data_IF_288513598101
#
_entry.id   IF_288513598101
#
_cell.length_a   1.000
_cell.length_b   1.000
_cell.length_c   1.000
_cell.angle_alpha   90.00
_cell.angle_beta   90.00
_cell.angle_gamma   90.00
#
_symmetry.space_group_name_H-M   'P 1'
#
loop_
_entity.id
_entity.type
_entity.pdbx_description
1 polymer ?
#
# COMPACT_ATOMS: atom_id res chain seq x y z
N UNK A 1 13.46 8.89 -11.35
CA UNK A 1 12.26 8.65 -11.06
C UNK A 1 11.45 9.91 -10.33
N UNK A 2 10.01 9.92 -10.49
CA UNK A 2 9.65 11.25 -10.05
C UNK A 2 9.31 11.31 -8.42
N UNK A 3 9.15 12.51 -7.43
CA UNK A 3 8.31 12.98 -6.55
C UNK A 3 7.47 13.37 -6.32
N UNK A 4 6.50 13.16 -5.12
CA UNK A 4 5.84 14.03 -5.39
C UNK A 4 5.37 14.66 -3.21
N UNK A 5 4.68 15.34 -2.80
CA UNK A 5 4.52 15.43 -1.22
C UNK A 5 3.52 14.44 -0.58
N UNK A 6 4.09 14.26 0.31
CA UNK A 6 3.58 13.35 1.29
C UNK A 6 2.26 14.35 1.79
N UNK A 7 1.15 14.35 1.80
CA UNK A 7 0.47 15.07 2.57
C UNK A 7 1.13 16.63 2.98
N UNK A 8 1.06 16.38 4.80
CA UNK A 8 1.75 17.62 5.19
C UNK A 8 2.94 17.83 5.79
N UNK A 9 3.64 16.44 5.72
CA UNK A 9 5.06 16.16 6.42
C UNK A 9 6.02 17.00 5.44
N UNK A 10 5.90 17.96 4.37
CA UNK A 10 7.18 18.21 4.15
C UNK A 10 8.04 17.64 3.43
N UNK A 11 7.87 15.98 3.54
CA UNK A 11 8.44 15.05 2.49
C UNK A 11 8.36 15.10 1.06
N UNK A 12 9.34 14.85 -0.01
CA UNK A 12 9.05 14.63 -1.22
C UNK A 12 9.67 13.16 -1.61
N UNK A 13 8.43 12.51 -1.59
CA UNK A 13 8.56 11.12 -1.41
C UNK A 13 8.36 9.62 -3.00
N UNK A 14 9.05 9.85 -3.41
CA UNK A 14 8.86 8.72 -4.99
C UNK A 14 7.88 7.79 -5.28
N UNK A 15 7.52 8.16 -6.44
CA UNK A 15 5.68 8.09 -7.09
C UNK A 15 5.79 6.33 -6.98
N UNK A 16 7.14 5.41 -7.04
CA UNK A 16 6.84 4.26 -7.14
C UNK A 16 7.75 4.44 -5.71
N UNK A 17 7.33 3.50 -4.68
CA UNK A 17 7.85 2.92 -3.68
C UNK A 17 7.57 1.84 -2.78
N UNK A 18 8.52 1.28 -2.07
CA UNK A 18 8.59 -0.48 -1.94
C UNK A 18 7.90 -0.75 -1.22
N UNK A 19 6.88 -1.50 -1.55
CA UNK A 19 5.70 -2.50 -0.22
C UNK A 19 6.76 -3.56 0.24
N UNK A 20 6.85 -3.39 1.56
CA UNK A 20 7.92 -4.59 1.93
C UNK A 20 6.95 -5.82 2.45
N UNK A 21 5.96 -6.15 2.10
CA UNK A 21 4.85 -6.98 2.72
C UNK A 21 5.32 -8.07 1.74
N UNK A 22 5.77 -8.16 0.38
CA UNK A 22 6.21 -9.79 -0.34
C UNK A 22 7.38 -10.22 0.31
N UNK A 23 8.29 -9.05 1.14
CA UNK A 23 9.35 -9.75 1.56
C UNK A 23 9.69 -10.02 3.00
N UNK A 24 8.34 -10.42 3.67
CA UNK A 24 7.80 -10.76 4.51
C UNK A 24 7.29 -12.35 5.00
N UNK A 25 6.37 -12.54 5.66
CA UNK A 25 5.75 -14.30 5.74
C UNK A 25 4.72 -14.61 4.87
N UNK A 26 4.16 -13.76 4.09
CA UNK A 26 2.87 -13.94 3.31
C UNK A 26 2.76 -14.43 2.31
N UNK A 27 3.75 -14.37 1.44
CA UNK A 27 3.86 -14.62 -0.02
C UNK A 27 4.71 -15.65 -0.42
N UNK A 28 4.65 -16.61 0.34
CA UNK A 28 6.01 -18.03 0.67
C UNK A 28 6.81 -17.68 0.86
N UNK A 29 8.06 -18.96 0.72
CA UNK A 29 9.47 -18.91 0.84
C UNK A 29 10.58 -17.55 0.53
N UNK A 30 11.01 -16.51 1.25
CA UNK A 30 11.93 -15.25 0.71
C UNK A 30 13.18 -15.52 1.71
N UNK A 31 14.20 -15.35 0.77
CA UNK A 31 15.43 -15.11 1.47
C UNK A 31 16.04 -14.22 1.83
N UNK A 32 16.35 -13.79 2.98
CA UNK A 32 16.69 -12.16 3.34
C UNK A 32 17.66 -11.42 2.40
N UNK A 33 18.69 -12.38 1.86
CA UNK A 33 19.65 -11.17 1.24
C UNK A 33 19.35 -10.99 0.35
N UNK A 34 18.37 -11.95 -0.89
CA UNK A 34 17.37 -11.67 -2.17
C UNK A 34 17.26 -10.40 -1.90
N UNK A 35 16.46 -10.28 -0.67
CA UNK A 35 15.07 -8.86 -0.19
C UNK A 35 16.36 -8.19 0.16
N UNK A 36 17.33 -8.02 0.98
CA UNK A 36 17.90 -6.94 0.86
C UNK A 36 18.62 -6.32 -0.34
N UNK A 37 18.92 -7.23 -1.43
CA UNK A 37 19.78 -6.39 -2.48
C UNK A 37 18.14 -5.49 -3.71
N UNK A 38 16.81 -6.77 -2.79
CA UNK A 38 15.80 -6.13 -3.50
C UNK A 38 15.88 -4.16 -2.93
N UNK A 39 15.66 -4.58 -2.11
CA UNK A 39 15.79 -2.80 -1.21
C UNK A 39 17.01 -2.09 -1.27
N UNK A 40 17.97 -2.83 -1.43
CA UNK A 40 19.36 -1.92 -1.98
C UNK A 40 19.03 -1.47 -3.27
N UNK A 41 18.58 -2.06 -4.00
CA UNK A 41 17.95 -1.84 -5.65
C UNK A 41 17.79 -0.91 -5.83
N UNK A 42 16.07 -0.91 -4.91
CA UNK A 42 15.04 0.29 -4.53
C UNK A 42 15.84 2.18 -4.65
N UNK A 43 16.67 1.48 -3.42
CA UNK A 43 17.54 3.06 -2.93
C UNK A 43 18.41 3.35 -4.34
N UNK A 44 19.20 2.66 -5.42
CA UNK A 44 19.72 2.97 -6.42
C UNK A 44 18.81 3.43 -7.63
N UNK A 45 18.01 3.17 -7.74
CA UNK A 45 16.67 3.53 -8.36
C UNK A 45 16.07 5.07 -8.39
N UNK A 46 16.31 5.44 -7.17
CA UNK A 46 15.83 6.65 -6.08
C UNK A 46 14.37 6.45 -5.07
N UNK A 47 14.19 5.63 -5.10
CA UNK A 47 13.03 5.05 -4.19
C UNK A 47 13.10 5.17 -2.69
N UNK A 48 12.95 6.33 -2.31
CA UNK A 48 13.13 6.65 -0.86
C UNK A 48 12.18 6.44 0.25
N UNK A 49 10.86 5.92 0.20
CA UNK A 49 9.95 5.91 0.79
C UNK A 49 9.44 4.09 0.86
N UNK A 50 9.49 3.35 1.77
CA UNK A 50 9.43 2.18 2.22
C UNK A 50 8.19 1.88 3.03
N UNK A 51 7.48 1.22 2.77
CA UNK A 51 6.17 0.46 3.51
C UNK A 51 6.40 -0.44 3.96
N UNK A 52 6.35 -0.74 5.34
CA UNK A 52 6.51 -2.22 6.55
C UNK A 52 4.73 -2.12 7.08
N UNK A 53 5.25 -3.27 8.39
CA UNK A 53 4.48 -3.36 9.37
C UNK A 53 5.13 -4.19 10.34
N UNK A 54 4.59 -4.29 11.51
CA UNK A 54 4.64 -4.61 12.95
C UNK A 54 4.66 -6.18 13.17
N UNK A 55 3.38 -6.88 11.93
CA UNK A 55 3.50 -8.25 11.32
C UNK A 55 4.25 -8.94 9.86
N UNK A 56 4.70 -7.53 9.07
CA UNK A 56 5.40 -8.50 8.14
C UNK A 56 6.82 -9.15 8.32
N UNK A 57 7.48 -8.45 9.38
CA UNK A 57 8.61 -9.54 9.64
C UNK A 57 10.08 -8.60 9.23
N UNK A 58 9.28 -7.67 7.98
CA UNK A 58 10.28 -6.89 7.03
C UNK A 58 10.49 -5.62 8.08
N UNK A 59 10.78 -5.10 9.17
CA UNK A 59 11.56 -3.76 10.11
C UNK A 59 12.70 -4.01 10.08
N UNK A 60 13.11 -5.41 10.46
CA UNK A 60 14.72 -5.82 10.74
C UNK A 60 15.64 -5.42 9.03
N UNK A 61 14.73 -5.77 8.53
CA UNK A 61 15.25 -5.83 6.71
C UNK A 61 15.83 -4.05 6.92
N UNK A 62 14.90 -3.48 6.85
CA UNK A 62 14.68 -1.87 6.96
C UNK A 62 15.51 -1.36 7.68
N UNK A 63 16.01 -2.00 8.77
CA UNK A 63 16.68 -1.24 9.89
C UNK A 63 18.45 -1.31 9.38
N UNK A 64 18.35 -2.87 9.12
CA UNK A 64 19.67 -2.88 8.12
C UNK A 64 19.79 -2.01 7.14
N UNK A 65 19.26 -1.84 6.51
CA UNK A 65 19.11 -1.06 4.92
C UNK A 65 19.24 0.34 5.34
N UNK A 66 18.72 1.13 6.40
CA UNK A 66 19.42 1.60 6.78
C UNK A 66 20.45 2.40 7.80
N UNK A 67 21.47 1.27 8.17
CA UNK A 67 22.74 1.17 8.85
C UNK A 67 23.48 1.19 7.44
N UNK A 68 23.38 0.83 6.29
CA UNK A 68 24.12 0.22 4.89
C UNK A 68 24.36 1.42 4.09
N UNK A 69 23.51 2.34 4.19
CA UNK A 69 22.72 3.71 3.20
C UNK A 69 22.53 5.05 3.77
N UNK A 70 23.35 5.83 2.92
CA UNK A 70 23.46 7.55 3.56
C UNK A 70 22.32 8.08 3.18
N UNK A 71 21.65 7.38 2.35
CA UNK A 71 20.38 8.37 1.15
C UNK A 71 19.17 8.56 2.54
N UNK A 72 18.75 9.68 2.60
CA UNK A 72 17.30 9.86 3.20
C UNK A 72 16.16 9.14 2.90
N UNK A 73 15.64 7.88 3.73
CA UNK A 73 14.38 7.13 3.26
C UNK A 73 14.23 7.58 4.81
N UNK A 74 12.14 7.37 4.19
CA UNK A 74 11.93 7.37 5.27
C UNK A 74 10.52 6.04 5.13
N UNK A 75 10.45 5.66 6.44
CA UNK A 75 9.53 4.42 6.48
C UNK A 75 8.70 4.80 7.39
N UNK A 76 7.49 3.69 6.77
CA UNK A 76 5.93 3.96 7.42
C UNK A 76 6.31 2.55 7.76
N UNK A 77 5.68 2.34 8.65
CA UNK A 77 4.88 1.12 9.52
C UNK A 77 3.67 0.80 10.04
N UNK A 78 3.26 0.37 10.55
CA UNK A 78 2.01 -0.07 10.82
C UNK A 78 1.44 -1.19 11.85
N UNK A 79 0.58 -0.31 12.79
CA UNK A 79 -0.13 -1.24 14.15
C UNK A 79 -1.25 -1.72 13.93
N UNK A 80 -1.69 -2.37 14.73
CA UNK A 80 -2.85 -3.15 15.35
C UNK A 80 -3.64 -4.31 15.25
N UNK A 81 -2.91 -4.92 14.19
CA UNK A 81 -3.27 -6.99 13.38
C UNK A 81 -2.60 -7.48 14.44
N UNK A 82 -1.65 -7.45 15.05
CA UNK A 82 -1.43 -8.27 16.48
C UNK A 82 -2.07 -7.89 17.51
N UNK A 83 -2.71 -7.39 17.44
CA UNK A 83 -4.23 -7.33 18.39
C UNK A 83 -5.32 -8.68 18.41
N UNK A 84 -5.42 -9.27 19.65
CA UNK A 84 -6.29 -10.88 19.45
C UNK A 84 -7.22 -10.97 21.09
N UNK A 85 -8.39 -10.26 20.75
CA UNK A 85 -8.99 -10.34 19.51
C UNK A 85 -8.99 -8.66 18.79
N UNK A 86 -9.02 -8.66 17.57
CA UNK A 86 -9.34 -7.63 16.76
C UNK A 86 -10.33 -6.65 16.95
N UNK A 87 -10.61 -5.92 18.15
CA UNK A 87 -11.78 -5.40 18.41
C UNK A 87 -11.42 -3.97 19.10
N UNK A 88 -12.27 -2.84 18.93
CA UNK A 88 -12.19 -1.85 19.15
C UNK A 88 -11.47 -0.95 20.38
N UNK A 89 -11.82 -1.64 21.46
CA UNK A 89 -11.68 -1.43 22.79
C UNK A 89 -10.04 -1.86 23.20
N UNK A 90 -9.37 -2.57 22.20
CA UNK A 90 -8.20 -3.17 22.17
C UNK A 90 -7.49 -1.91 21.75
N UNK A 91 -7.65 -1.26 20.97
CA UNK A 91 -6.96 0.24 20.65
C UNK A 91 -6.88 1.30 21.49
N UNK A 92 -6.07 1.14 22.75
CA UNK A 92 -5.42 1.32 24.08
C UNK A 92 -4.46 2.25 24.01
N UNK A 93 -4.33 3.08 24.94
CA UNK A 93 -2.88 3.45 25.17
C UNK A 93 -1.52 2.60 25.52
N UNK A 94 -1.84 1.67 26.25
CA UNK A 94 -0.90 0.33 26.79
C UNK A 94 -0.88 -0.34 25.09
N UNK A 95 -1.65 -0.85 24.35
CA UNK A 95 -1.60 -1.62 23.56
C UNK A 95 -0.50 -0.43 22.04
N UNK A 96 -1.24 0.60 21.87
CA UNK A 96 -0.64 1.22 20.60
C UNK A 96 0.73 1.93 21.29
N UNK A 97 1.23 1.82 22.55
CA UNK A 97 2.90 2.74 22.61
C UNK A 97 3.50 1.25 22.90
N UNK A 98 3.10 0.45 23.25
CA UNK A 98 3.38 -1.19 23.29
C UNK A 98 3.88 -1.43 21.61
N UNK A 99 3.00 -1.06 20.74
CA UNK A 99 3.69 -1.38 19.29
C UNK A 99 3.95 -0.78 18.58
N UNK A 100 4.08 0.68 18.85
CA UNK A 100 5.30 1.74 18.73
C UNK A 100 6.50 1.32 19.56
N UNK A 101 6.72 0.71 20.43
CA UNK A 101 8.00 0.56 21.20
C UNK A 101 8.71 -0.46 20.43
N UNK A 102 7.60 -1.85 20.48
CA UNK A 102 8.19 -3.00 19.52
C UNK A 102 9.11 -2.27 18.13
N UNK A 103 7.92 -1.43 17.71
CA UNK A 103 8.49 -1.27 15.71
C UNK A 103 10.11 0.04 15.91
N UNK A 104 10.22 0.70 17.29
CA UNK A 104 11.30 1.83 17.32
C UNK A 104 12.36 0.43 17.42
N UNK A 105 12.64 -0.68 17.97
CA UNK A 105 13.58 -1.92 18.66
C UNK A 105 13.67 -2.69 17.67
N UNK A 106 12.77 -2.91 16.53
CA UNK A 106 12.74 -3.97 15.19
C UNK A 106 13.48 -3.04 14.16
N UNK A 107 13.32 -1.37 14.18
CA UNK A 107 14.05 -0.66 13.32
C UNK A 107 14.76 0.21 13.45
N UNK A 108 15.28 0.02 15.05
CA UNK A 108 16.78 0.29 15.49
C UNK A 108 16.61 1.82 15.36
N UNK A 109 15.54 2.40 15.72
CA UNK A 109 15.52 3.82 15.63
C UNK A 109 14.59 4.38 17.35
N UNK A 110 15.07 5.95 17.25
CA UNK A 110 14.44 6.41 18.33
C UNK A 110 13.14 6.91 18.01
N UNK A 111 12.60 7.62 16.70
CA UNK A 111 11.52 8.00 16.28
C UNK A 111 10.82 7.33 14.55
N UNK A 112 9.85 6.89 14.88
CA UNK A 112 9.62 6.17 13.50
C UNK A 112 8.75 7.44 12.92
N UNK A 113 8.83 7.19 11.32
CA UNK A 113 9.20 8.40 10.52
C UNK A 113 7.38 8.85 10.23
N UNK A 114 6.74 7.42 10.22
CA UNK A 114 5.14 7.68 9.79
C UNK A 114 4.71 6.39 10.56
N UNK A 115 3.83 5.99 11.37
CA UNK A 115 3.11 4.77 11.80
C UNK A 115 1.64 5.30 11.72
N UNK A 116 0.94 4.22 10.91
CA UNK A 116 -0.31 3.85 10.15
C UNK A 116 -1.29 2.79 11.56
N UNK A 117 -2.25 3.17 11.50
CA UNK A 117 -2.78 2.30 12.22
C UNK A 117 -3.67 1.37 11.38
N UNK A 118 -3.29 0.32 11.31
CA UNK A 118 -3.34 -1.49 10.30
C UNK A 118 -4.69 -1.78 10.01
N UNK A 119 -5.33 -0.89 9.15
CA UNK A 119 -6.87 -1.40 8.71
C UNK A 119 -7.81 -1.91 10.40
N UNK A 120 -8.15 -1.19 11.16
CA UNK A 120 -8.61 -1.01 12.76
C UNK A 120 -9.87 -1.22 12.31
N UNK A 121 -10.91 -2.01 13.15
CA UNK A 121 -12.57 -2.22 13.69
C UNK A 121 -13.01 -0.40 12.47
N UNK A 122 -13.96 -0.71 12.21
CA UNK A 122 -14.81 0.78 11.62
C UNK A 122 -14.85 2.01 12.92
N UNK A 123 -15.13 1.12 13.81
CA UNK A 123 -15.60 2.14 15.22
C UNK A 123 -15.03 2.92 15.49
N UNK A 124 -13.14 2.13 15.14
CA UNK A 124 -11.72 3.51 16.25
C UNK A 124 -11.99 4.48 15.71
N UNK A 125 -12.20 4.45 14.04
CA UNK A 125 -12.51 5.90 13.46
C UNK A 125 -13.07 7.05 14.30
N UNK A 126 -14.34 6.35 14.86
CA UNK A 126 -15.04 7.52 15.83
C UNK A 126 -14.52 7.66 17.56
N UNK A 127 -13.61 7.11 17.70
CA UNK A 127 -12.62 6.87 18.73
C UNK A 127 -12.16 8.14 18.81
N UNK A 128 -12.31 9.57 19.19
CA UNK A 128 -10.85 10.44 18.92
C UNK A 128 -9.42 10.41 20.27
N UNK A 129 -10.19 9.58 21.14
CA UNK A 129 -9.50 9.13 22.27
C UNK A 129 -8.07 8.06 21.66
N UNK A 130 -8.55 8.08 20.82
CA UNK A 130 -7.25 6.92 19.79
C UNK A 130 -6.70 7.80 18.78
N UNK A 131 -6.93 8.56 18.18
CA UNK A 131 -6.12 9.56 17.55
C UNK A 131 -5.04 10.65 18.74
N UNK A 132 -5.43 10.73 20.08
CA UNK A 132 -5.39 11.82 20.88
C UNK A 132 -4.19 10.80 21.42
N UNK A 133 -4.03 9.56 21.34
CA UNK A 133 -2.84 8.91 21.82
C UNK A 133 -2.08 9.06 20.67
N UNK A 134 -2.17 9.11 19.44
CA UNK A 134 -1.04 9.31 18.01
C UNK A 134 -0.54 10.41 18.52
N UNK A 135 -1.36 11.21 18.75
CA UNK A 135 -1.37 13.00 18.51
C UNK A 135 -0.10 13.18 20.16
N UNK A 136 -0.18 12.49 21.13
CA UNK A 136 0.56 11.67 22.44
C UNK A 136 1.94 11.49 22.20
N UNK A 137 2.31 10.79 21.49
CA UNK A 137 2.80 10.03 20.56
C UNK A 137 4.08 11.00 19.49
N UNK A 138 3.53 11.75 18.77
CA UNK A 138 3.72 12.94 18.42
C UNK A 138 4.67 13.68 19.38
N UNK A 139 3.77 13.88 20.20
CA UNK A 139 4.46 15.23 20.94
C UNK A 139 5.65 14.84 21.57
N UNK A 140 5.39 13.71 22.49
CA UNK A 140 6.86 12.97 23.28
C UNK A 140 7.93 12.13 22.42
N UNK A 141 7.81 12.47 20.84
CA UNK A 141 8.97 12.10 19.66
C UNK A 141 9.15 10.92 19.00
N UNK A 142 8.76 10.11 19.75
CA UNK A 142 8.01 8.76 18.92
C UNK A 142 7.87 8.33 18.14
N UNK A 143 6.89 9.00 17.54
CA UNK A 143 6.38 9.38 16.16
C UNK A 143 6.72 10.91 15.70
N UNK A 144 7.14 10.87 13.65
CA UNK A 144 6.94 11.87 13.57
C UNK A 144 5.65 12.61 12.67
N UNK A 145 5.22 11.47 12.32
CA UNK A 145 3.67 11.71 11.81
C UNK A 145 3.37 10.11 12.16
N UNK A 146 1.73 10.16 11.72
CA UNK A 146 0.58 9.60 11.50
C UNK A 146 -0.10 9.26 10.60
N UNK A 147 -0.76 8.06 10.40
CA UNK A 147 -1.93 7.92 8.97
C UNK A 147 -2.63 6.97 10.01
N UNK A 148 -3.47 6.64 8.45
CA UNK A 148 -4.03 5.46 8.81
C UNK A 148 -3.55 4.20 7.84
N UNK A 149 -3.81 2.60 7.37
CA UNK A 149 -4.17 1.87 6.42
C UNK A 149 -5.77 1.66 6.75
N UNK A 150 -6.49 1.91 5.28
CA UNK A 150 -8.11 1.29 5.54
C UNK A 150 -8.44 0.27 4.01
N UNK A 151 -9.42 -0.33 4.80
CA UNK A 151 -10.46 -1.21 3.78
C UNK A 151 -11.26 -0.50 3.27
N UNK A 152 -12.10 0.81 3.47
CA UNK A 152 -13.16 1.26 2.93
C UNK A 152 -12.67 3.05 2.39
N UNK A 153 -13.57 2.92 1.79
CA UNK A 153 -13.26 4.47 1.54
C UNK A 153 -14.12 5.96 2.40
N UNK A 154 -15.70 5.06 3.15
CA UNK A 154 -15.85 5.90 4.44
C UNK A 154 -15.06 5.67 5.36
N UNK A 155 -13.81 4.70 5.82
CA UNK A 155 -13.02 5.07 6.64
C UNK A 155 -11.97 5.77 6.10
N UNK A 156 -11.55 6.08 5.05
CA UNK A 156 -10.52 6.96 4.90
C UNK A 156 -11.31 8.33 5.33
N UNK A 157 -12.58 8.86 4.34
CA UNK A 157 -13.31 9.92 4.63
C UNK A 157 -13.72 10.33 6.22
N UNK A 158 -13.60 9.08 7.09
CA UNK A 158 -13.40 9.28 8.56
C UNK A 158 -12.44 9.66 9.27
N UNK A 159 -11.40 9.25 8.80
CA UNK A 159 -9.56 9.54 8.75
C UNK A 159 -9.26 10.61 8.72
N UNK A 160 -9.76 11.59 7.81
CA UNK A 160 -9.72 12.72 7.44
C UNK A 160 -10.25 14.02 8.20
N UNK A 161 -11.03 13.57 9.31
CA UNK A 161 -11.46 14.75 10.00
C UNK A 161 -10.21 14.80 11.38
N UNK A 162 -9.51 13.87 11.29
CA UNK A 162 -8.78 14.38 12.78
C UNK A 162 -7.65 15.13 12.01
N UNK A 163 -6.57 15.97 12.09
CA UNK A 163 -5.81 17.19 11.62
C UNK A 163 -4.57 16.73 12.17
N UNK A 164 -4.24 15.36 12.47
CA UNK A 164 -3.25 14.98 12.90
C UNK A 164 -2.48 13.29 12.15
N UNK A 165 -3.57 13.41 11.20
CA UNK A 165 -3.17 12.36 10.08
C UNK A 165 -3.17 12.83 8.69
N UNK A 166 -1.99 12.26 8.54
CA UNK A 166 -1.17 12.73 7.03
C UNK A 166 -0.88 12.42 5.94
N UNK A 167 -1.80 10.92 6.37
CA UNK A 167 -1.68 9.77 5.10
C UNK A 167 -2.87 8.76 5.41
N UNK A 168 -3.54 8.31 4.02
CA UNK A 168 -4.23 7.58 4.26
C UNK A 168 -3.81 6.18 3.61
N UNK A 169 -3.94 5.23 3.48
CA UNK A 169 -3.17 3.84 2.77
C UNK A 169 -4.52 3.25 2.20
N UNK A 170 -4.78 2.75 1.26
CA UNK A 170 -5.93 2.44 0.68
C UNK A 170 -5.86 2.10 -0.97
N UNK A 171 -6.39 0.46 -1.13
CA UNK A 171 -6.44 -0.12 -2.15
C UNK A 171 -6.68 0.70 -3.57
N UNK A 172 -6.22 0.78 -4.39
CA UNK A 172 -6.40 1.46 -5.40
C UNK A 172 -5.62 0.82 -6.57
N UNK A 173 -6.23 0.26 -7.80
CA UNK A 173 -5.87 -0.30 -9.19
C UNK A 173 -7.01 0.09 -10.04
N UNK A 174 -6.44 -1.00 -11.19
CA UNK A 174 -7.45 -0.96 -12.44
C UNK A 174 -8.49 -1.68 -11.21
N UNK A 175 -8.55 -2.28 -10.89
CA UNK A 175 -10.19 -3.61 -10.29
C UNK A 175 -10.62 -2.77 -9.55
N UNK A 176 -9.93 -1.47 -8.73
CA UNK A 176 -10.43 -1.11 -7.48
C UNK A 176 -10.01 0.42 -7.39
N UNK A 177 -11.49 1.32 -8.18
CA UNK A 177 -11.59 2.73 -8.78
C UNK A 177 -12.39 3.49 -8.12
N UNK A 178 -12.89 3.15 -6.66
CA UNK A 178 -13.99 3.74 -6.08
C UNK A 178 -13.29 4.86 -5.50
N UNK A 179 -11.86 4.61 -4.83
CA UNK A 179 -11.27 6.18 -3.86
C UNK A 179 -11.29 6.94 -4.80
N UNK A 180 -11.44 6.76 -6.19
CA UNK A 180 -11.42 8.47 -7.29
C UNK A 180 -12.65 9.28 -7.16
N UNK A 181 -13.48 8.21 -6.74
CA UNK A 181 -15.24 9.11 -7.10
C UNK A 181 -15.18 10.36 -6.19
N UNK A 182 -14.67 9.90 -4.81
CA UNK A 182 -15.12 11.41 -4.08
C UNK A 182 -13.91 11.39 -2.95
N UNK A 183 -13.43 10.69 -2.90
CA UNK A 183 -12.35 10.59 -1.37
C UNK A 183 -11.01 10.91 -1.93
N UNK A 184 -10.31 11.01 -3.07
CA UNK A 184 -9.13 11.44 -3.71
C UNK A 184 -9.47 13.08 -3.26
N UNK A 185 -10.94 13.59 -3.91
CA UNK A 185 -10.97 14.97 -3.93
C UNK A 185 -10.90 15.70 -2.43
N UNK A 186 -11.53 14.78 -1.38
CA UNK A 186 -11.46 15.12 0.20
C UNK A 186 -9.74 15.28 0.38
N UNK A 187 -9.17 14.16 0.42
CA UNK A 187 -7.58 13.87 0.71
C UNK A 187 -7.17 15.48 -0.10
N UNK A 188 -7.32 15.62 -1.17
CA UNK A 188 -6.60 16.94 -1.54
C UNK A 188 -6.75 18.31 -1.16
N UNK A 189 -7.97 18.29 -0.82
CA UNK A 189 -8.82 19.38 -0.12
C UNK A 189 -8.10 19.55 1.75
N UNK A 190 -8.04 18.55 2.06
CA UNK A 190 -7.51 18.14 3.33
C UNK A 190 -6.00 17.95 3.40
N UNK A 191 -5.19 18.02 2.17
CA UNK A 191 -3.74 18.16 1.83
C UNK A 191 -3.53 16.80 2.79
N UNK A 192 -4.13 15.48 2.54
CA UNK A 192 -3.56 14.59 3.19
C UNK A 192 -2.98 13.19 1.67
N UNK A 193 -1.74 12.67 2.17
CA UNK A 193 -0.86 11.62 1.16
C UNK A 193 -2.17 10.70 0.91
N UNK A 194 -2.10 10.48 0.18
CA UNK A 194 -2.68 8.96 -0.42
C UNK A 194 -1.48 7.92 -0.86
N UNK A 195 -1.26 6.50 -0.02
CA UNK A 195 -0.57 5.55 -0.42
C UNK A 195 -1.29 4.74 -0.80
N UNK A 196 -1.22 4.22 -2.46
CA UNK A 196 -2.24 3.27 -3.45
C UNK A 196 -1.27 1.83 -2.96
N UNK A 197 -1.81 1.20 -2.10
CA UNK A 197 -1.61 -0.16 -1.69
C UNK A 197 -1.99 -1.54 -2.94
N UNK A 198 -1.70 -2.65 -2.86
CA UNK A 198 -1.95 -3.58 -3.49
C UNK A 198 -1.60 -3.30 -4.95
N UNK A 199 -1.17 -2.20 -5.69
CA UNK A 199 -1.36 -1.74 -7.04
C UNK A 199 -1.42 -2.93 -8.40
N UNK A 200 -0.64 -3.90 -7.87
CA UNK A 200 -0.64 -4.92 -9.45
C UNK A 200 -2.03 -6.39 -8.78
N UNK A 201 -3.00 -5.76 -8.01
CA UNK A 201 -3.78 -6.27 -7.29
C UNK A 201 -3.69 -8.16 -7.18
N UNK A 202 -2.59 -8.22 -6.28
CA UNK A 202 -1.95 -9.32 -5.79
C UNK A 202 -1.00 -10.08 -7.00
N UNK A 203 -0.84 -9.34 -7.71
CA UNK A 203 0.18 -10.02 -8.65
C UNK A 203 -0.76 -9.91 -10.00
N UNK A 204 -2.03 -9.96 -10.54
CA UNK A 204 -2.95 -10.21 -11.15
C UNK A 204 -2.80 -9.35 -12.43
N UNK A 205 -2.55 -7.69 -12.68
CA UNK A 205 -2.03 -7.16 -13.26
C UNK A 205 -0.80 -6.89 -13.55
N UNK A 206 0.23 -8.01 -13.55
CA UNK A 206 1.21 -8.23 -14.22
C UNK A 206 0.91 -9.19 -15.37
N UNK A 207 0.00 -9.48 -15.52
CA UNK A 207 -0.56 -9.99 -16.56
C UNK A 207 0.29 -11.40 -16.92
N UNK A 208 1.03 -11.52 -16.18
CA UNK A 208 1.62 -13.16 -16.50
C UNK A 208 0.81 -14.31 -15.30
N UNK A 209 -0.26 -14.43 -15.08
CA UNK A 209 -1.25 -15.22 -14.24
C UNK A 209 -1.99 -15.99 -15.71
N UNK A 210 -2.44 -17.26 -15.23
CA UNK A 210 -3.13 -17.74 -15.97
C UNK A 210 -4.02 -19.27 -15.18
N UNK A 211 -5.20 -19.42 -15.49
CA UNK A 211 -5.87 -20.17 -14.99
C UNK A 211 -5.20 -21.79 -14.10
N UNK A 212 -3.83 -21.99 -14.80
CA UNK A 212 -2.88 -22.92 -14.07
C UNK A 212 -2.25 -22.18 -13.27
N UNK A 213 -1.92 -21.56 -12.80
CA UNK A 213 -1.72 -20.97 -11.86
C UNK A 213 -1.54 -21.30 -10.52
N UNK A 214 -0.04 -21.37 -9.73
CA UNK A 214 -0.77 -22.15 -8.43
C UNK A 214 0.18 -21.38 -7.68
N UNK A 215 -0.58 -21.35 -6.21
CA UNK A 215 0.31 -20.61 -5.78
C UNK A 215 0.59 -21.51 -3.96
N UNK A 216 1.74 -21.52 -3.43
CA UNK A 216 2.20 -22.38 -2.28
C UNK A 216 1.02 -22.25 -1.06
N UNK A 217 0.82 -23.42 -0.31
CA UNK A 217 0.14 -23.12 0.58
C UNK A 217 -0.15 -21.54 2.41
N UNK A 218 1.18 -21.66 1.94
CA UNK A 218 1.59 -20.23 3.24
C UNK A 218 1.69 -18.86 2.02
N UNK A 219 0.93 -18.45 0.54
CA UNK A 219 0.80 -17.89 0.27
C UNK A 219 -0.60 -17.29 0.42
N UNK A 220 -1.21 -15.84 0.76
CA UNK A 220 -2.38 -15.63 0.95
C UNK A 220 -3.28 -15.66 -0.14
N UNK A 221 -2.35 -15.56 -1.24
CA UNK A 221 -3.32 -15.74 -2.59
C UNK A 221 -4.02 -17.39 -2.46
N UNK A 222 -3.59 -18.44 -1.68
CA UNK A 222 -4.35 -19.61 -1.52
C UNK A 222 -5.64 -19.66 -0.55
N UNK A 223 -4.11 -19.05 0.62
CA UNK A 223 -5.20 -18.97 2.08
C UNK A 223 -6.19 -18.34 2.23
N UNK A 224 -6.13 -17.07 1.94
CA UNK A 224 -7.30 -16.12 2.00
C UNK A 224 -7.79 -15.65 0.78
N UNK A 225 -8.19 -16.72 0.07
CA UNK A 225 -8.57 -15.98 -1.27
C UNK A 225 -10.05 -15.07 -1.39
N UNK A 226 -10.78 -16.07 -0.62
CA UNK A 226 -12.52 -15.52 0.45
C UNK A 226 -12.33 -14.90 1.11
N UNK A 227 -11.34 -14.65 2.10
CA UNK A 227 -11.09 -13.43 3.24
C UNK A 227 -11.06 -14.66 4.43
N UNK A 228 -10.67 -15.92 4.10
CA UNK A 228 -10.76 -17.07 5.68
C UNK A 228 -9.77 -16.23 6.84
N UNK A 229 -8.80 -15.31 6.51
CA UNK A 229 -7.75 -14.55 7.35
C UNK A 229 -7.76 -13.67 7.59
N UNK A 230 -8.04 -12.51 6.65
CA UNK A 230 -8.46 -10.85 6.78
C UNK A 230 -9.18 -10.67 5.44
N UNK A 231 -9.23 -9.74 5.40
CA UNK A 231 -10.46 -9.03 4.35
C UNK A 231 -10.13 -9.46 3.11
N UNK A 232 -11.05 -9.79 2.47
CA UNK A 232 -11.14 -10.17 1.18
C UNK A 232 -10.74 -9.75 -0.08
N UNK A 233 -10.89 -8.10 0.03
CA UNK A 233 -10.14 -6.99 -1.15
C UNK A 233 -8.68 -6.82 -0.84
N UNK A 234 -8.32 -7.93 0.07
CA UNK A 234 -7.07 -7.64 0.05
C UNK A 234 -6.05 -8.76 -0.68
N UNK A 235 -6.95 -9.86 -1.17
CA UNK A 235 -6.74 -10.73 -2.10
C UNK A 235 -7.17 -10.80 -3.30
N UNK A 236 -6.41 -10.82 -4.82
CA UNK A 236 -6.95 -9.91 -6.23
C UNK A 236 -7.75 -8.91 -6.11
N UNK A 237 -8.09 -7.59 -4.91
CA UNK A 237 -8.81 -6.60 -4.89
C UNK A 237 -10.17 -7.49 -4.58
N UNK A 238 -10.35 -8.13 -4.20
CA UNK A 238 -12.04 -8.83 -3.60
C UNK A 238 -12.59 -9.20 -5.09
N UNK A 239 -11.79 -9.23 -6.67
CA UNK A 239 -12.18 -10.04 -7.49
C UNK A 239 -11.79 -11.11 -7.58
N UNK A 240 -12.98 -12.08 -7.95
CA UNK A 240 -13.17 -13.47 -9.09
C UNK A 240 -11.71 -13.68 -9.46
N UNK A 241 -11.07 -15.02 -9.65
CA UNK A 241 -9.70 -14.60 -10.06
C UNK A 241 -9.63 -14.99 -12.13
N UNK A 242 -10.86 -15.89 -12.37
CA UNK A 242 -11.15 -16.36 -13.45
C UNK A 242 -11.66 -14.67 -14.13
N UNK A 243 -12.62 -14.11 -13.85
CA UNK A 243 -12.92 -12.60 -13.82
C UNK A 243 -12.18 -12.01 -14.14
N UNK A 244 -10.92 -11.61 -13.38
CA UNK A 244 -9.57 -10.93 -13.33
C UNK A 244 -8.95 -11.40 -14.22
N UNK A 245 -8.81 -12.52 -14.62
CA UNK A 245 -7.78 -13.33 -15.92
C UNK A 245 -8.71 -12.67 -17.39
N UNK A 246 -9.72 -12.98 -17.62
CA UNK A 246 -10.46 -12.14 -18.61
C UNK A 246 -10.73 -10.54 -18.79
N UNK A 247 -10.62 -9.80 -17.33
CA UNK A 247 -10.25 -8.35 -17.69
C UNK A 247 -8.75 -7.77 -18.31
N UNK A 248 -8.01 -8.32 -17.72
CA UNK A 248 -6.72 -8.71 -17.69
C UNK A 248 -6.58 -8.68 -19.64
N UNK A 249 -7.19 -9.63 -20.03
CA UNK A 249 -7.18 -9.80 -21.87
C UNK A 249 -7.82 -8.55 -22.32
N UNK A 250 -8.89 -8.43 -21.21
CA UNK A 250 -9.32 -7.03 -22.27
C UNK A 250 -8.52 -5.92 -21.91
N UNK A 251 -8.00 -5.91 -21.13
CA UNK A 251 -6.80 -4.23 -20.89
C UNK A 251 -5.62 -4.41 -22.10
N UNK A 252 -5.58 -5.57 -22.29
CA UNK A 252 -4.11 -6.04 -22.94
C UNK A 252 -4.18 -4.99 -24.19
N UNK A 253 -5.05 -5.11 -25.48
CA UNK A 253 -4.88 -4.41 -26.51
C UNK A 253 -4.82 -2.67 -26.05
N UNK A 254 -5.09 -2.25 -25.08
CA UNK A 254 -4.56 -0.65 -24.70
C UNK A 254 -3.28 -0.65 -24.37
N UNK A 255 -2.40 -1.53 -24.14
CA UNK A 255 -1.00 -1.04 -23.43
C UNK A 255 -0.48 -0.91 -25.07
N UNK A 256 0.25 0.40 -24.49
CA UNK A 256 0.96 1.00 -25.49
C UNK A 256 2.04 0.21 -26.02
N UNK A 257 2.64 0.23 -27.11
CA UNK A 257 3.95 -0.52 -27.63
C UNK A 257 4.98 -0.63 -26.37
N UNK A 258 5.63 -1.98 -26.44
CA UNK A 258 6.77 -1.56 -25.49
C UNK A 258 6.39 -1.88 -23.81
N UNK A 259 5.44 -1.77 -23.43
CA UNK A 259 5.27 -1.64 -22.16
C UNK A 259 4.18 -3.36 -21.73
N UNK A 260 5.31 -3.36 -20.13
CA UNK A 260 4.19 -4.51 -19.70
C UNK A 260 3.30 -4.04 -19.21
N UNK A 261 1.99 -5.43 -19.00
CA UNK A 261 0.51 -4.64 -17.85
C UNK A 261 1.18 -4.42 -16.72
N UNK A 262 2.47 -4.42 -16.21
CA UNK A 262 2.43 -4.35 -14.78
C UNK A 262 3.10 -2.62 -14.85
N UNK A 263 3.83 -2.57 -15.60
CA UNK A 263 4.39 -0.71 -15.89
C UNK A 263 2.96 0.24 -16.06
N UNK A 264 1.93 -0.55 -17.04
CA UNK A 264 0.87 -0.13 -17.13
C UNK A 264 0.13 0.19 -16.12
N UNK A 265 -0.33 -1.00 -15.34
CA UNK A 265 -0.97 -0.55 -14.46
C UNK A 265 -0.38 -0.07 -12.88
N UNK A 266 0.55 0.46 -12.90
CA UNK A 266 1.08 1.37 -12.23
C UNK A 266 1.22 2.74 -12.84
N UNK A 267 1.27 2.82 -14.12
CA UNK A 267 1.31 4.15 -14.26
C UNK A 267 0.28 4.30 -14.49
N UNK A 268 -0.54 3.64 -14.84
CA UNK A 268 -2.86 4.20 -14.67
C UNK A 268 -2.55 4.72 -13.32
N UNK A 269 -2.21 4.34 -12.17
CA UNK A 269 -2.38 4.70 -10.88
C UNK A 269 -1.82 5.93 -10.57
N UNK A 270 -0.40 6.42 -11.31
CA UNK A 270 -0.14 7.49 -11.37
C UNK A 270 -0.15 8.56 -11.96
N UNK A 271 -1.51 7.98 -12.66
CA UNK A 271 -2.19 9.55 -13.99
C UNK A 271 -3.27 10.01 -12.60
N UNK A 272 -3.36 9.72 -11.56
CA UNK A 272 -3.95 10.10 -10.58
C UNK A 272 -3.44 11.37 -9.79
N UNK A 273 -3.46 12.36 -9.25
CA UNK A 273 -3.11 13.66 -8.97
C UNK A 273 -2.92 13.11 -7.54
N UNK A 274 -3.60 13.08 -6.94
CA UNK A 274 -4.73 12.59 -5.55
C UNK A 274 -3.37 11.55 -4.93
N UNK A 275 -2.92 10.60 -5.81
CA UNK A 275 -1.93 9.57 -5.33
C UNK A 275 -0.55 10.12 -5.07
N UNK A 276 0.04 10.10 -4.01
CA UNK A 276 1.43 10.26 -3.61
C UNK A 276 2.26 9.15 -4.18
N UNK A 277 1.91 8.25 -4.16
CA UNK A 277 2.86 7.37 -4.47
C UNK A 277 1.56 5.47 -4.60
N UNK A 278 2.09 5.03 -5.06
CA UNK A 278 2.08 3.51 -5.06
C UNK A 278 3.32 2.41 -4.40
N UNK A 279 2.63 1.54 -3.92
CA UNK A 279 3.64 0.69 -3.10
C UNK A 279 3.65 -0.60 -3.33
N UNK A 280 4.17 -1.16 -4.69
CA UNK A 280 4.24 -2.22 -5.45
C UNK A 280 5.31 -3.23 -4.22
N UNK A 281 4.90 -4.62 -4.14
CA UNK A 281 5.75 -5.48 -3.41
C UNK A 281 6.70 -5.67 -4.69
N UNK A 282 7.86 -6.26 -4.07
CA UNK A 282 8.94 -6.70 -4.92
C UNK A 282 9.90 -7.76 -4.19
N UNK A 283 10.04 -8.98 -4.56
CA UNK A 283 11.37 -9.79 -3.72
C UNK A 283 12.76 -9.99 -4.78
N UNK A 284 12.78 -9.52 -5.95
CA UNK A 284 13.70 -9.50 -6.80
C UNK A 284 14.45 -8.09 -7.13
N UNK A 285 15.30 -8.04 -7.02
CA UNK A 285 16.28 -6.74 -7.88
C UNK A 285 15.43 -6.22 -9.31
N UNK A 286 15.10 -7.46 -9.89
CA UNK A 286 14.51 -7.19 -11.20
C UNK A 286 13.25 -6.62 -11.29
N UNK A 287 12.23 -7.07 -10.52
CA UNK A 287 10.93 -6.90 -10.11
C UNK A 287 10.63 -5.42 -9.55
N UNK A 288 12.15 -4.72 -8.92
CA UNK A 288 11.96 -3.67 -8.35
C UNK A 288 12.07 -2.42 -9.65
N UNK A 289 13.32 -3.12 -10.88
CA UNK A 289 13.77 -2.16 -12.33
C UNK A 289 12.29 -2.38 -12.87
N UNK A 290 11.64 -3.20 -12.83
CA UNK A 290 9.98 -3.19 -13.80
C UNK A 290 9.11 -2.20 -12.66
N UNK A 291 8.95 -2.62 -11.74
CA UNK A 291 7.99 -1.42 -10.80
C UNK A 291 8.15 -0.03 -11.12
N UNK A 292 9.64 0.31 -10.75
CA UNK A 292 10.08 1.70 -11.05
C UNK A 292 10.13 2.42 -12.60
N UNK A 293 10.33 1.79 -13.35
CA UNK A 293 10.21 2.37 -14.47
C UNK A 293 8.92 2.85 -15.16
N UNK A 294 7.51 2.32 -14.14
CA UNK A 294 6.30 3.25 -14.36
C UNK A 294 6.71 4.58 -13.69
N UNK A 295 7.61 5.25 -13.24
CA UNK A 295 7.46 6.57 -12.88
C UNK A 295 7.69 7.27 -14.06
N UNK A 296 8.75 6.74 -15.01
CA UNK A 296 9.22 7.66 -16.07
C UNK A 296 8.09 7.67 -17.11
N UNK A 297 7.38 7.02 -17.43
CA UNK A 297 7.13 6.23 -18.66
C UNK A 297 6.05 7.38 -18.98
N UNK A 298 6.04 7.39 -20.29
CA UNK A 298 4.54 9.09 -20.65
C UNK A 298 3.15 9.05 -19.77
N UNK A 299 2.61 9.83 -20.12
CA UNK A 299 1.21 9.93 -19.95
C UNK A 299 0.78 8.97 -20.63
N UNK A 300 -0.19 8.33 -19.78
CA UNK A 300 -1.32 7.34 -20.21
C UNK A 300 -2.65 8.54 -21.15
N UNK A 301 -3.13 8.58 -22.78
CA UNK A 301 -3.88 8.94 -23.29
C UNK A 301 -5.12 9.19 -22.47
N UNK A 302 -5.55 10.18 -22.46
CA UNK A 302 -7.31 10.12 -21.89
C UNK A 302 -8.38 9.30 -22.31
N UNK A 303 -8.61 9.12 -23.40
CA UNK A 303 -9.60 8.15 -24.37
C UNK A 303 -8.85 6.69 -23.99
N UNK A 304 -7.65 5.83 -23.68
CA UNK A 304 -7.24 4.58 -22.98
C UNK A 304 -7.34 4.79 -21.57
N UNK A 305 -7.38 5.91 -20.57
CA UNK A 305 -7.92 6.09 -19.18
C UNK A 305 -9.71 5.66 -18.96
N UNK A 306 -10.30 6.02 -20.43
CA UNK A 306 -11.45 6.06 -20.40
C UNK A 306 -12.36 4.70 -20.60
N UNK A 307 -11.26 4.02 -21.61
CA UNK A 307 -11.48 2.66 -21.98
C UNK A 307 -11.53 2.02 -21.01
N UNK A 308 -10.03 1.73 -19.77
CA UNK A 308 -10.12 1.13 -18.51
C UNK A 308 -10.80 1.22 -18.07
N UNK A 309 -11.62 2.83 -17.41
CA UNK A 309 -13.03 2.83 -17.00
C UNK A 309 -14.03 2.42 -17.08
N UNK A 310 -14.39 2.52 -18.35
CA UNK A 310 -15.45 1.89 -19.04
C UNK A 310 -15.69 -0.20 -19.24
N UNK A 311 -14.45 -0.65 -18.91
CA UNK A 311 -13.84 -2.23 -18.95
C UNK A 311 -14.44 -2.29 -17.06
N UNK A 312 -14.08 -1.02 -16.40
CA UNK A 312 -14.20 -1.49 -15.08
C UNK A 312 -16.24 -1.80 -14.71
N UNK A 313 -16.19 -0.49 -15.05
CA UNK A 313 -17.81 -0.24 -14.71
C UNK A 313 -18.61 -1.47 -15.51
N UNK A 314 -18.12 -1.62 -16.80
CA UNK A 314 -19.30 -3.08 -17.11
C UNK A 314 -19.00 -4.43 -16.14
N UNK A 315 -17.16 -4.57 -15.85
CA UNK A 315 -17.14 -5.90 -15.67
C UNK A 315 -16.23 -6.19 -14.16
N UNK A 316 -16.34 -5.00 -13.85
CA UNK A 316 -15.92 -5.54 -12.40
C UNK A 316 -16.52 -4.63 -11.12
N UNK A 317 -17.25 -3.58 -11.37
CA UNK A 317 -17.47 -2.68 -10.84
C UNK A 317 -18.60 -3.17 -9.32
N UNK A 318 -19.71 -3.71 -10.86
CA UNK A 318 -20.79 -4.53 -9.80
C UNK A 318 -20.58 -5.59 -8.22
N UNK A 319 -19.04 -6.34 -8.91
CA UNK A 319 -18.82 -6.93 -7.86
C UNK A 319 -18.16 -6.49 -6.59
N UNK A 320 -17.69 -4.97 -6.77
CA UNK A 320 -16.48 -4.52 -5.52
C UNK A 320 -16.82 -3.22 -4.98
N UNK A 321 -17.41 -2.22 -6.37
CA UNK A 321 -17.24 -0.98 -5.66
C UNK A 321 -18.50 -0.60 -4.66
N UNK A 322 -19.18 -1.37 -3.80
CA UNK A 322 -20.19 -1.23 -3.04
C UNK A 322 -19.60 -2.10 -1.72
N UNK A 323 -18.87 -2.84 -1.62
CA UNK A 323 -18.47 -3.56 -0.85
C UNK A 323 -17.50 -2.53 0.05
N UNK A 324 -16.16 -1.77 -0.62
CA UNK A 324 -15.35 -0.61 -0.30
C UNK A 324 -15.08 0.77 -0.60
#
# INVERSE_FOLDING_TARGET
MKYRELGRTGWKVSTISFGSWAIGSAWGRVNDQESLDALRRAIDLGVNFFDTADVYGSERLLAQLKRERREEIHIATKAGRRLSPHVPKAYNRANLTKFVEDSLMNLNTETIDLLQLHCPPIEVYYMPEVFGILDDLVKQGKLHYYGVSVEKVEEGLKALEYPGVQSVQIIFNIFRQRPADLFFARAQERKVGILARVPLSSGMLTGKMTLNSQFSPDDHRKYNRQGEAFDRGETFSGVDFELGLQVVEQIRPLLPEGWSMAEFALRWILMFEAVTCAIPGAKRPSQVEDNCRAADLPPIPEAIMQQVRAIYDRSIREKVHHYW
#
